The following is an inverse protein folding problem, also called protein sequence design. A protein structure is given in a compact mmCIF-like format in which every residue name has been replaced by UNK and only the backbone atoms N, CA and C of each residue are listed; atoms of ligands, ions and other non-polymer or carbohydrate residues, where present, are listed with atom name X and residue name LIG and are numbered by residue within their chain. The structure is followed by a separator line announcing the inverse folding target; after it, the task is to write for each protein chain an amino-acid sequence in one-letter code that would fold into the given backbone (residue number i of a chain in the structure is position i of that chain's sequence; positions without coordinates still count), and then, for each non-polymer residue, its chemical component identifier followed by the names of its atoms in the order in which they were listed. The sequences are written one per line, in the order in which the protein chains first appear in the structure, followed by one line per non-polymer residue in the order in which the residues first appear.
data_IF_987480648541
#
_entry.id   IF_987480648541
#
_cell.length_a   1.000
_cell.length_b   1.000
_cell.length_c   1.000
_cell.angle_alpha   90.00
_cell.angle_beta   90.00
_cell.angle_gamma   90.00
#
_symmetry.space_group_name_H-M   'P 1'
#
loop_
_entity.id
_entity.type
_entity.pdbx_description
1 polymer ?
#
# COMPACT_ATOMS: atom_id res chain seq x y z
N UNK A 1 20.56 2.82 -9.38
CA UNK A 1 21.24 2.37 -10.74
C UNK A 1 20.51 4.09 -11.39
N UNK A 2 21.43 4.38 -12.15
CA UNK A 2 20.47 5.85 -12.70
C UNK A 2 20.70 5.74 -14.09
N UNK A 3 18.98 5.29 -14.01
CA UNK A 3 18.50 5.25 -15.13
C UNK A 3 18.64 6.28 -16.26
N UNK A 4 18.97 6.98 -17.49
CA UNK A 4 18.84 8.00 -17.95
C UNK A 4 17.40 8.52 -18.01
N UNK A 5 17.39 9.85 -17.68
CA UNK A 5 15.78 10.68 -17.56
C UNK A 5 14.55 10.43 -19.05
N UNK A 6 15.50 10.21 -20.24
CA UNK A 6 15.04 9.96 -21.09
C UNK A 6 14.30 8.31 -21.68
N UNK A 7 15.26 7.57 -21.06
CA UNK A 7 14.93 6.13 -20.75
C UNK A 7 13.41 5.91 -19.97
N UNK A 8 13.74 6.57 -18.85
CA UNK A 8 12.88 6.40 -17.55
C UNK A 8 11.48 6.48 -17.66
N UNK A 9 11.25 7.40 -18.60
CA UNK A 9 9.58 8.14 -18.89
C UNK A 9 8.75 6.82 -19.96
N UNK A 10 9.28 6.40 -21.05
CA UNK A 10 9.00 5.66 -21.73
C UNK A 10 8.80 4.01 -20.98
N UNK A 11 10.34 3.41 -20.49
CA UNK A 11 9.83 2.42 -19.97
C UNK A 11 9.03 1.75 -18.78
N UNK A 12 8.62 3.21 -18.11
CA UNK A 12 7.45 3.38 -17.05
C UNK A 12 6.12 3.56 -17.27
N UNK A 13 6.12 3.98 -18.80
CA UNK A 13 4.93 3.55 -19.98
C UNK A 13 4.52 2.97 -20.30
N UNK A 14 5.67 1.48 -20.64
CA UNK A 14 5.28 0.05 -20.99
C UNK A 14 5.24 -0.69 -19.85
N UNK A 15 6.07 -0.21 -18.78
CA UNK A 15 5.74 -1.10 -17.22
C UNK A 15 5.04 -0.77 -16.44
N UNK A 16 3.78 -0.22 -16.14
CA UNK A 16 3.42 0.71 -15.04
C UNK A 16 3.52 0.06 -14.31
N UNK A 17 4.34 0.61 -13.26
CA UNK A 17 5.04 0.03 -11.79
C UNK A 17 3.75 -0.45 -10.48
N UNK A 18 2.77 -0.33 -10.79
CA UNK A 18 1.78 -0.31 -10.45
C UNK A 18 0.38 -0.49 -10.78
N UNK A 19 0.58 -2.14 -11.39
CA UNK A 19 -0.47 -3.17 -11.55
C UNK A 19 -1.88 -2.93 -11.48
N UNK A 20 -2.79 -3.94 -11.69
CA UNK A 20 -3.76 -3.59 -11.45
C UNK A 20 -4.02 -4.68 -9.42
N UNK A 21 -3.04 -4.84 -9.17
CA UNK A 21 -3.06 -5.40 -7.90
C UNK A 21 -2.64 -4.17 -6.72
N UNK A 22 -2.85 -3.02 -7.33
CA UNK A 22 -2.87 -1.56 -6.44
C UNK A 22 -4.38 -0.91 -6.72
N UNK A 23 -5.33 -1.50 -6.70
CA UNK A 23 -6.93 -0.75 -6.72
C UNK A 23 -7.68 -1.35 -5.34
N UNK A 24 -8.61 -0.39 -5.25
CA UNK A 24 -9.41 -0.87 -4.19
C UNK A 24 -10.38 -2.34 -4.46
N UNK A 25 -10.46 -2.57 -6.01
CA UNK A 25 -10.96 -3.37 -5.77
C UNK A 25 -10.03 -4.87 -5.93
N UNK A 26 -9.14 -4.70 -6.31
CA UNK A 26 -7.83 -5.78 -5.69
C UNK A 26 -8.15 -6.29 -4.15
N UNK A 27 -8.18 -5.00 -3.37
CA UNK A 27 -8.43 -4.91 -1.58
C UNK A 27 -9.92 -5.88 -1.54
N UNK A 28 -10.51 -5.52 -1.68
CA UNK A 28 -12.03 -6.02 -1.62
C UNK A 28 -11.59 -7.68 -2.32
N UNK A 29 -11.23 -7.88 -3.61
CA UNK A 29 -11.21 -9.30 -3.61
C UNK A 29 -10.20 -10.09 -2.91
N UNK A 30 -9.11 -9.74 -2.36
CA UNK A 30 -7.69 -10.74 -1.27
C UNK A 30 -8.87 -10.65 -0.02
N UNK A 31 -9.62 -9.59 0.37
CA UNK A 31 -10.38 -9.59 1.78
C UNK A 31 -11.50 -10.44 1.81
N UNK A 32 -12.19 -10.52 0.58
CA UNK A 32 -12.94 -11.96 0.46
C UNK A 32 -12.35 -13.14 0.24
N UNK A 33 -11.35 -13.15 -0.39
CA UNK A 33 -10.03 -14.72 -0.49
C UNK A 33 -10.30 -15.11 0.93
N UNK A 34 -9.88 -13.71 1.56
CA UNK A 34 -9.38 -14.33 2.79
C UNK A 34 -10.31 -14.98 3.74
N UNK A 35 -11.83 -13.94 3.76
CA UNK A 35 -12.69 -15.05 4.63
C UNK A 35 -13.11 -15.84 3.64
N UNK A 36 -13.12 -16.23 2.44
CA UNK A 36 -13.55 -17.44 2.04
C UNK A 36 -12.45 -18.98 2.82
N UNK A 37 -11.09 -18.78 2.57
CA UNK A 37 -9.96 -19.50 3.00
C UNK A 37 -10.13 -19.40 4.77
N UNK A 38 -10.66 -18.92 5.47
CA UNK A 38 -10.84 -18.76 6.95
C UNK A 38 -11.75 -20.02 6.94
N UNK A 39 -13.09 -19.42 6.44
CA UNK A 39 -14.45 -20.20 6.19
C UNK A 39 -13.79 -21.57 5.79
N UNK A 40 -13.25 -22.32 4.77
CA UNK A 40 -13.18 -22.90 4.63
C UNK A 40 -12.23 -24.01 4.99
N UNK A 41 -11.43 -22.62 6.21
CA UNK A 41 -10.24 -23.65 7.26
C UNK A 41 -11.31 -24.32 8.22
N UNK A 42 -12.40 -24.05 8.45
CA UNK A 42 -13.41 -24.47 9.31
C UNK A 42 -13.29 -23.56 10.70
N UNK A 43 -12.99 -22.29 10.74
CA UNK A 43 -13.16 -21.44 11.20
C UNK A 43 -13.78 -20.72 11.43
N UNK A 44 -14.97 -20.11 12.50
CA UNK A 44 -16.06 -19.17 12.52
C UNK A 44 -16.45 -18.26 11.81
N UNK A 45 -17.38 -17.97 11.09
CA UNK A 45 -17.82 -16.93 10.43
C UNK A 45 -17.65 -15.55 10.75
N UNK A 46 -17.50 -15.25 12.86
CA UNK A 46 -16.97 -14.25 13.08
C UNK A 46 -15.62 -14.18 12.90
N UNK A 47 -14.78 -14.93 12.81
CA UNK A 47 -13.40 -14.86 12.95
C UNK A 47 -12.80 -14.53 11.48
N UNK A 48 -13.74 -14.99 10.60
CA UNK A 48 -13.26 -15.05 9.27
C UNK A 48 -13.82 -13.64 8.65
N UNK A 49 -14.52 -13.33 9.55
CA UNK A 49 -15.06 -11.91 8.97
C UNK A 49 -14.05 -11.07 9.08
N UNK A 50 -14.02 -10.92 10.85
CA UNK A 50 -12.80 -9.97 11.40
C UNK A 50 -11.41 -10.07 10.66
N UNK A 51 -11.01 -11.70 10.14
CA UNK A 51 -10.20 -11.31 9.35
C UNK A 51 -9.95 -11.09 7.98
N UNK A 52 -10.75 -11.33 7.38
CA UNK A 52 -11.61 -10.55 6.20
C UNK A 52 -11.25 -9.07 5.88
N UNK A 53 -12.13 -8.33 7.15
CA UNK A 53 -11.89 -6.80 7.46
C UNK A 53 -10.63 -6.30 7.51
N UNK A 54 -9.92 -7.05 8.68
CA UNK A 54 -8.34 -6.71 8.91
C UNK A 54 -8.07 -6.76 7.62
N UNK A 55 -7.74 -7.66 6.79
CA UNK A 55 -6.85 -7.77 5.37
C UNK A 55 -7.12 -6.09 4.08
N UNK A 56 -8.50 -6.06 4.54
CA UNK A 56 -9.06 -4.92 4.01
C UNK A 56 -8.56 -3.57 4.16
N UNK A 57 -8.82 -3.55 6.02
CA UNK A 57 -7.80 -2.28 6.41
C UNK A 57 -6.30 -2.13 6.24
N UNK A 58 -5.62 -3.25 6.50
CA UNK A 58 -4.12 -3.71 5.50
C UNK A 58 -4.24 -3.04 4.73
N UNK A 59 -4.60 -3.66 3.79
CA UNK A 59 -4.53 -3.12 2.16
C UNK A 59 -5.07 -1.53 1.60
N UNK A 60 -5.99 -0.99 2.25
CA UNK A 60 -6.43 0.29 2.86
C UNK A 60 -4.93 1.00 2.86
N UNK A 61 -4.93 0.59 4.17
CA UNK A 61 -3.50 1.64 4.74
C UNK A 61 -2.23 1.11 3.67
N UNK A 62 -1.73 0.33 2.98
CA UNK A 62 -1.09 0.09 2.05
C UNK A 62 -1.29 1.09 0.93
N UNK A 63 -2.76 1.17 0.39
CA UNK A 63 -2.87 2.36 -0.58
C UNK A 63 -2.45 3.34 -0.18
N UNK A 64 -3.28 4.40 0.55
CA UNK A 64 -3.43 5.65 1.85
C UNK A 64 -1.12 5.37 1.24
N UNK A 65 -0.33 4.45 1.96
CA UNK A 65 0.96 4.69 2.02
C UNK A 65 1.55 5.12 0.69
N UNK A 66 0.91 4.68 -0.54
CA UNK A 66 1.46 4.03 -1.79
C UNK A 66 1.02 5.79 -2.63
N UNK A 67 -0.21 6.05 -1.87
CA UNK A 67 -0.49 7.63 -2.24
C UNK A 67 0.52 8.82 -1.80
N UNK A 68 1.07 8.38 -0.74
CA UNK A 68 2.04 9.49 -0.10
C UNK A 68 3.40 9.82 -1.35
N UNK A 69 3.82 8.47 -2.10
CA UNK A 69 4.63 8.47 -2.82
C UNK A 69 4.13 9.27 -3.72
N UNK A 70 5.66 9.80 -4.59
CA UNK A 70 5.24 11.19 -5.68
C UNK A 70 4.98 10.27 -6.88
N UNK A 71 4.88 9.04 -7.61
CA UNK A 71 3.98 8.51 -8.23
C UNK A 71 2.60 8.72 -8.11
N UNK A 72 2.11 8.52 -6.71
CA UNK A 72 1.01 8.40 -6.54
C UNK A 72 0.48 6.99 -6.81
N UNK A 73 -1.38 6.64 -6.61
CA UNK A 73 -1.29 5.52 -6.92
C UNK A 73 -3.25 5.84 -7.67
N UNK A 74 -3.86 4.83 -8.20
CA UNK A 74 -4.66 5.24 -8.50
C UNK A 74 -6.07 4.02 -8.13
N UNK A 75 -6.47 4.61 -7.58
CA UNK A 75 -7.86 3.32 -6.50
C UNK A 75 -8.69 2.84 -6.95
N UNK A 76 -9.15 3.91 -8.28
CA UNK A 76 -10.66 3.36 -8.92
C UNK A 76 -10.19 2.86 -10.37
N UNK A 77 -9.21 2.30 -10.59
CA UNK A 77 -9.02 1.72 -11.83
C UNK A 77 -9.15 0.00 -12.10
N UNK A 78 -9.97 -0.38 -13.34
CA UNK A 78 -10.02 0.61 -14.31
C UNK A 78 -11.47 1.88 -14.78
N UNK A 79 -12.44 1.95 -13.59
CA UNK A 79 -13.30 2.74 -13.55
C UNK A 79 -13.23 4.26 -14.10
N UNK A 80 -11.98 4.55 -12.99
CA UNK A 80 -11.71 5.91 -12.84
C UNK A 80 -9.77 6.28 -13.00
N UNK A 81 -9.68 6.79 -13.79
CA UNK A 81 -8.31 6.85 -14.27
C UNK A 81 -7.74 8.00 -12.78
N UNK A 82 -8.52 8.91 -11.78
CA UNK A 82 -8.10 9.48 -10.47
C UNK A 82 -7.05 9.18 -9.82
N UNK A 83 -6.10 9.74 -10.22
CA UNK A 83 -4.75 9.69 -9.54
C UNK A 83 -4.83 10.50 -7.75
N UNK A 84 -4.73 9.49 -6.92
CA UNK A 84 -4.61 10.35 -5.51
C UNK A 84 -3.22 10.30 -5.32
N UNK A 85 -2.80 11.55 -4.85
CA UNK A 85 -1.31 11.75 -4.50
C UNK A 85 -1.42 12.71 -3.27
N UNK A 86 -0.98 12.66 -2.27
CA UNK A 86 -1.16 13.57 -1.14
C UNK A 86 -0.30 14.93 -1.22
N UNK A 87 -0.27 15.54 -0.51
CA UNK A 87 0.42 17.04 -0.11
C UNK A 87 2.02 16.53 0.87
N UNK A 88 1.64 15.50 1.82
CA UNK A 88 2.99 14.60 2.03
C UNK A 88 3.45 14.04 1.32
N UNK A 89 5.19 14.53 1.07
CA UNK A 89 5.32 13.09 -0.15
C UNK A 89 6.68 12.40 0.73
N UNK A 90 6.64 11.71 0.63
CA UNK A 90 7.61 10.63 1.20
C UNK A 90 9.00 10.57 0.05
N UNK A 91 10.29 10.44 0.82
CA UNK A 91 11.54 10.70 0.33
C UNK A 91 11.93 12.35 0.92
N UNK A 92 11.31 12.83 1.77
CA UNK A 92 11.94 14.16 2.22
C UNK A 92 12.59 13.73 2.86
N UNK A 93 13.82 14.47 3.24
CA UNK A 93 15.02 14.71 4.43
C UNK A 93 14.47 14.73 5.87
N UNK A 94 13.49 15.65 6.24
CA UNK A 94 12.44 15.64 7.31
C UNK A 94 11.96 14.38 7.59
N UNK A 95 11.38 13.36 6.43
CA UNK A 95 10.88 12.34 7.10
C UNK A 95 11.98 11.31 7.15
N UNK A 96 13.07 11.38 6.81
CA UNK A 96 14.47 10.29 7.17
C UNK A 96 14.70 11.02 8.61
N UNK A 97 15.11 12.05 8.90
CA UNK A 97 15.22 12.61 10.64
C UNK A 97 13.78 11.86 11.23
N UNK A 98 12.37 12.12 11.10
CA UNK A 98 11.13 11.40 11.84
C UNK A 98 11.70 9.94 12.18
N UNK A 99 11.48 9.18 10.50
CA UNK A 99 11.84 7.82 10.56
C UNK A 99 13.27 7.30 11.92
N UNK A 100 14.33 8.02 11.56
CA UNK A 100 15.34 7.47 12.30
C UNK A 100 15.19 8.08 13.93
N UNK A 101 14.21 9.30 14.55
CA UNK A 101 13.97 9.23 15.72
C UNK A 101 12.95 8.60 16.04
N UNK A 102 12.61 8.30 15.35
CA UNK A 102 11.42 7.13 15.57
C UNK A 102 11.89 5.25 16.17
N UNK A 103 12.45 5.02 15.24
CA UNK A 103 13.20 3.56 15.61
C UNK A 103 14.81 4.10 16.76
N UNK A 104 14.92 4.87 16.48
CA UNK A 104 15.78 5.21 18.10
C UNK A 104 15.02 5.34 18.78
N UNK A 105 13.77 5.92 19.13
CA UNK A 105 13.48 6.62 20.43
C UNK A 105 12.83 4.60 20.91
N UNK A 106 12.49 3.90 19.87
CA UNK A 106 11.41 2.21 20.11
C UNK A 106 12.84 1.71 20.53
N UNK A 107 14.18 1.61 20.08
CA UNK A 107 15.20 0.59 20.44
C UNK A 107 15.86 1.07 21.68
N UNK A 108 15.73 2.58 22.10
CA UNK A 108 16.02 3.07 23.67
C UNK A 108 15.09 2.65 24.71
N UNK A 109 13.49 2.58 24.16
CA UNK A 109 12.06 1.94 24.78
C UNK A 109 12.67 0.31 25.63
N UNK A 110 13.02 -0.30 24.24
CA UNK A 110 13.26 -1.63 24.15
C UNK A 110 14.57 -2.13 25.03
N UNK A 111 15.30 -1.41 25.04
CA UNK A 111 16.87 -1.44 25.70
C UNK A 111 16.36 -1.09 27.27
N UNK A 112 15.63 -0.57 27.77
CA UNK A 112 15.71 -0.09 29.15
C UNK A 112 14.34 -1.15 30.04
#
# INVERSE_FOLDING_TARGET
MNCPQFLAHPVQEILPHRGPTHTIWAGFVFSALTFGLMEWGGYTILIGLATGLAMLARYVSHLVLDSLNPTGVHWLRPWKETKISWIIRTGSRGEEYFFCGLIGSIFLVALL
#
